data_IF_009198593259
#
_entry.id   IF_009198593259
#
_cell.length_a   1.000
_cell.length_b   1.000
_cell.length_c   1.000
_cell.angle_alpha   90.00
_cell.angle_beta   90.00
_cell.angle_gamma   90.00
#
_symmetry.space_group_name_H-M   'P 1'
#
loop_
_entity.id
_entity.type
_entity.pdbx_description
1 polymer ?
#
# COMPACT_ATOMS: atom_id res chain seq x y z
N UNK A 1 14.03 12.41 6.24
CA UNK A 1 13.31 10.38 5.97
C UNK A 1 12.56 10.14 7.34
N UNK A 2 11.61 10.06 6.93
CA UNK A 2 10.43 9.60 7.54
C UNK A 2 9.98 8.21 7.15
N UNK A 3 9.95 6.82 7.91
CA UNK A 3 9.83 5.29 7.40
C UNK A 3 8.53 4.63 8.25
N UNK A 4 7.38 4.24 7.89
CA UNK A 4 6.56 3.33 8.00
C UNK A 4 6.56 1.86 7.74
N UNK A 5 6.21 0.82 8.57
CA UNK A 5 6.26 -0.57 8.03
C UNK A 5 5.58 -1.12 9.23
N UNK A 6 4.88 -2.07 8.31
CA UNK A 6 4.45 -3.12 9.38
C UNK A 6 3.88 -4.53 8.31
N UNK A 7 3.93 -6.29 9.33
CA UNK A 7 3.65 -7.22 8.36
C UNK A 7 3.31 -7.68 9.31
N UNK A 8 3.15 -9.35 8.41
CA UNK A 8 2.04 -10.15 9.10
C UNK A 8 2.03 -11.45 8.26
N UNK A 9 1.78 -12.59 9.13
CA UNK A 9 1.27 -13.49 8.16
C UNK A 9 0.49 -13.69 8.26
N UNK A 10 -0.34 -14.26 6.89
CA UNK A 10 -1.53 -14.69 6.25
C UNK A 10 -1.65 -15.92 5.75
N UNK A 11 -2.49 -16.89 6.54
CA UNK A 11 -2.84 -18.27 5.77
C UNK A 11 -3.53 -18.56 4.60
N UNK A 12 -2.66 -17.76 3.45
CA UNK A 12 -3.29 -17.84 2.38
C UNK A 12 -2.16 -17.64 1.04
N UNK A 13 -2.49 -17.96 -0.04
CA UNK A 13 -1.61 -18.46 -0.76
C UNK A 13 -0.37 -16.66 -1.17
N UNK A 14 0.58 -16.38 -1.94
CA UNK A 14 0.54 -15.17 -2.37
C UNK A 14 0.10 -14.70 -3.73
N UNK A 15 -0.55 -15.61 -4.49
CA UNK A 15 -1.32 -15.61 -5.55
C UNK A 15 -3.34 -15.14 -4.66
N UNK A 16 -3.10 -15.75 -4.08
CA UNK A 16 -4.32 -15.19 -3.15
C UNK A 16 -4.54 -13.43 -3.00
N UNK A 17 -3.11 -13.22 -2.26
CA UNK A 17 -3.13 -11.85 -1.16
C UNK A 17 -2.79 -11.05 -2.29
N UNK A 18 -1.92 -11.84 -3.47
CA UNK A 18 -1.81 -10.46 -4.78
C UNK A 18 -2.79 -9.92 -5.54
N UNK A 19 -3.95 -11.08 -5.40
CA UNK A 19 -5.16 -10.46 -6.43
C UNK A 19 -5.79 -9.37 -5.73
N UNK A 20 -6.04 -9.91 -4.28
CA UNK A 20 -6.78 -8.75 -3.42
C UNK A 20 -5.97 -7.68 -3.57
N UNK A 21 -4.37 -7.41 -3.01
CA UNK A 21 -3.70 -6.27 -3.44
C UNK A 21 -4.16 -5.68 -4.70
N UNK A 22 -4.19 -6.45 -6.04
CA UNK A 22 -3.65 -5.54 -7.15
C UNK A 22 -5.14 -4.88 -8.15
N UNK A 23 -6.31 -5.47 -7.05
CA UNK A 23 -7.64 -5.15 -7.34
C UNK A 23 -8.25 -3.98 -6.86
N UNK A 24 -7.88 -2.90 -7.84
CA UNK A 24 -8.30 -1.67 -7.27
C UNK A 24 -9.91 -1.51 -6.53
N UNK A 25 -10.65 -2.07 -7.83
CA UNK A 25 -12.07 -1.87 -7.58
C UNK A 25 -12.45 -2.37 -5.98
N UNK A 26 -11.90 -3.66 -5.76
CA UNK A 26 -12.07 -4.18 -4.14
C UNK A 26 -11.71 -3.38 -3.04
N UNK A 27 -11.32 -2.19 -3.17
CA UNK A 27 -10.20 -1.78 -1.80
C UNK A 27 -11.46 -1.43 -0.78
N UNK A 28 -12.50 -0.80 -1.31
CA UNK A 28 -13.77 0.01 -0.08
C UNK A 28 -13.96 -1.25 0.87
N UNK A 29 -14.04 -2.68 -0.02
CA UNK A 29 -14.75 -3.44 0.61
C UNK A 29 -13.72 -4.31 1.85
N UNK A 30 -12.64 -3.89 1.86
CA UNK A 30 -11.67 -4.04 3.03
C UNK A 30 -11.13 -3.06 3.68
N UNK A 31 -9.85 -2.30 2.55
CA UNK A 31 -9.74 -1.39 3.56
C UNK A 31 -10.45 0.05 3.88
N UNK A 32 -11.07 0.21 5.39
CA UNK A 32 -11.69 0.83 5.65
C UNK A 32 -11.14 2.77 5.68
N UNK A 33 -9.82 2.76 5.30
CA UNK A 33 -9.14 3.97 5.32
C UNK A 33 -9.38 4.46 3.66
N UNK A 34 -10.00 3.40 2.63
CA UNK A 34 -10.05 3.90 1.29
C UNK A 34 -11.35 4.29 0.82
N UNK A 35 -11.69 5.17 0.37
CA UNK A 35 -12.83 5.32 -0.20
C UNK A 35 -13.11 4.62 -1.75
N UNK A 36 -11.88 4.90 -2.50
CA UNK A 36 -12.12 4.25 -3.61
C UNK A 36 -11.00 4.44 -4.77
N UNK A 37 -10.34 3.76 -5.37
CA UNK A 37 -9.09 4.05 -6.21
C UNK A 37 -9.97 4.17 -7.56
N UNK A 38 -9.47 5.08 -8.30
CA UNK A 38 -9.63 5.04 -9.71
C UNK A 38 -8.01 4.89 -10.54
N UNK A 39 -8.39 3.85 -11.71
CA UNK A 39 -7.50 3.22 -12.49
C UNK A 39 -6.85 2.02 -12.18
N UNK A 40 -6.60 1.31 -13.02
CA UNK A 40 -6.02 0.00 -12.85
C UNK A 40 -4.67 0.19 -12.20
N UNK A 41 -4.39 -1.32 -11.29
CA UNK A 41 -3.02 -1.07 -10.35
C UNK A 41 -2.50 -2.16 -11.18
N UNK A 42 -2.02 -1.66 -12.35
CA UNK A 42 -1.10 -2.90 -13.60
C UNK A 42 0.47 -1.55 -13.57
N UNK A 43 1.46 -2.63 -14.38
CA UNK A 43 2.14 -2.20 -14.44
C UNK A 43 2.61 -0.89 -15.23
N UNK A 44 3.28 0.18 -14.67
CA UNK A 44 3.31 1.71 -15.53
C UNK A 44 2.45 2.96 -14.95
N UNK A 45 1.15 1.99 -14.81
CA UNK A 45 0.17 2.52 -14.44
C UNK A 45 0.21 3.59 -13.58
N UNK A 46 -0.36 4.91 -13.75
CA UNK A 46 -1.07 5.64 -12.48
C UNK A 46 -2.56 5.35 -12.43
N UNK A 47 -2.49 5.89 -10.39
CA UNK A 47 -4.29 5.21 -10.22
C UNK A 47 -4.11 6.62 -9.31
N UNK A 48 -5.34 7.03 -9.04
CA UNK A 48 -5.76 8.05 -7.92
C UNK A 48 -6.33 7.35 -7.14
N UNK A 49 -5.95 7.47 -5.50
CA UNK A 49 -6.06 7.44 -4.36
C UNK A 49 -7.00 8.01 -3.90
N UNK A 50 -7.93 7.90 -3.53
CA UNK A 50 -9.19 8.73 -2.70
C UNK A 50 -9.41 7.80 -1.14
N UNK A 51 -8.81 8.76 -0.18
CA UNK A 51 -8.82 8.23 1.07
C UNK A 51 -9.65 9.06 2.16
N UNK A 52 -10.19 8.34 3.01
CA UNK A 52 -11.31 9.30 3.90
C UNK A 52 -10.23 10.13 5.04
N UNK A 53 -9.00 10.08 4.72
CA UNK A 53 -8.49 10.89 5.41
C UNK A 53 -8.20 12.38 4.97
N UNK A 54 -8.56 12.70 3.09
CA UNK A 54 -8.23 13.65 2.87
C UNK A 54 -9.19 14.10 1.71
N UNK A 55 -9.77 15.11 1.23
CA UNK A 55 -10.56 15.16 0.57
C UNK A 55 -10.04 15.25 -1.02
N UNK A 56 -8.69 15.42 -0.96
CA UNK A 56 -7.89 15.70 -2.13
C UNK A 56 -7.37 14.11 -2.19
N UNK A 57 -7.53 13.86 -4.65
CA UNK A 57 -7.17 12.45 -5.04
C UNK A 57 -5.38 12.25 -4.41
N UNK A 58 -5.03 11.39 -4.23
CA UNK A 58 -3.33 11.59 -4.55
C UNK A 58 -3.07 10.34 -5.75
N UNK A 59 -2.10 10.86 -6.88
CA UNK A 59 -2.01 10.11 -8.00
C UNK A 59 -0.68 9.45 -7.09
N UNK A 60 -0.60 8.12 -8.09
CA UNK A 60 0.08 6.90 -7.49
C UNK A 60 -0.23 6.41 -8.54
N UNK A 61 1.94 6.42 -9.09
CA UNK A 61 2.72 5.58 -10.09
C UNK A 61 2.52 4.06 -9.40
N UNK A 62 2.38 2.96 -10.49
CA UNK A 62 2.78 1.75 -10.36
C UNK A 62 4.58 1.52 -10.88
N UNK A 63 5.50 1.14 -9.96
CA UNK A 63 6.78 1.61 -10.31
C UNK A 63 7.28 0.08 -10.67
N UNK A 64 7.03 -0.51 -9.73
CA UNK A 64 7.12 -2.39 -10.35
C UNK A 64 6.65 -3.10 -9.57
N UNK A 65 5.94 -4.05 -10.29
CA UNK A 65 4.70 -4.77 -10.46
C UNK A 65 5.22 -6.16 -10.67
N UNK A 66 5.69 -7.01 -9.48
CA UNK A 66 6.16 -8.59 -9.32
C UNK A 66 5.39 -9.27 -9.01
N UNK A 67 4.43 -10.21 -9.78
CA UNK A 67 2.95 -11.04 -9.93
C UNK A 67 3.59 -11.88 -8.22
N UNK A 68 2.86 -11.70 -7.54
CA UNK A 68 2.83 -12.41 -5.80
C UNK A 68 4.14 -12.26 -5.57
N UNK A 69 4.63 -11.36 -5.58
CA UNK A 69 6.31 -11.02 -4.69
C UNK A 69 6.24 -9.38 -4.64
N UNK A 70 6.01 -8.76 -5.42
CA UNK A 70 6.41 -7.07 -4.85
C UNK A 70 5.45 -5.58 -5.94
N UNK A 71 5.04 -5.23 -5.29
CA UNK A 71 4.29 -3.88 -5.25
C UNK A 71 5.12 -2.74 -5.18
N UNK A 72 5.66 -1.59 -5.90
CA UNK A 72 6.01 -0.76 -5.71
C UNK A 72 5.28 0.39 -5.94
N UNK A 73 4.65 1.24 -4.92
CA UNK A 73 3.92 2.32 -5.11
C UNK A 73 4.51 3.68 -5.11
N UNK A 74 4.72 4.93 -5.75
CA UNK A 74 5.34 5.66 -5.78
C UNK A 74 4.39 7.33 -5.84
N UNK A 75 4.54 8.16 -5.45
CA UNK A 75 3.61 9.47 -5.59
C UNK A 75 4.74 10.83 -4.40
N UNK A 76 3.93 11.81 -4.55
CA UNK A 76 4.58 12.86 -4.22
C UNK A 76 4.37 13.90 -4.72
N UNK A 77 5.31 15.36 -4.47
CA UNK A 77 5.31 16.13 -5.72
C UNK A 77 6.61 16.62 -6.47
N UNK A 78 6.00 17.18 -7.74
CA UNK A 78 7.15 17.08 -8.55
C UNK A 78 8.74 17.69 -8.34
N UNK A 79 9.60 17.08 -8.92
CA UNK A 79 10.76 17.36 -9.48
C UNK A 79 11.39 17.11 -7.61
N UNK A 80 11.50 16.01 -7.17
CA UNK A 80 11.21 15.58 -6.21
C UNK A 80 11.42 16.20 -4.69
N UNK A 81 10.31 17.35 -5.09
CA UNK A 81 10.32 18.20 -3.77
C UNK A 81 9.34 17.55 -2.18
N UNK A 82 9.22 16.38 -2.53
CA UNK A 82 8.16 15.22 -1.65
C UNK A 82 8.07 13.93 -2.47
N UNK A 83 8.40 12.99 -1.71
CA UNK A 83 8.38 11.77 -2.47
C UNK A 83 7.96 11.23 -1.45
N UNK A 84 7.15 9.53 -1.66
CA UNK A 84 6.56 8.68 -0.47
C UNK A 84 7.21 7.61 -1.95
N UNK A 85 7.38 6.24 -1.39
CA UNK A 85 7.33 5.09 -1.87
C UNK A 85 6.71 4.34 -1.15
N UNK A 86 5.97 3.16 -1.18
CA UNK A 86 5.17 2.07 -0.40
C UNK A 86 5.87 0.88 -1.46
N UNK A 87 6.53 -0.01 -0.65
CA UNK A 87 6.40 -1.42 -1.14
C UNK A 87 5.63 -2.54 -0.45
N UNK A 88 5.00 -3.14 -1.28
CA UNK A 88 4.32 -4.55 -0.69
C UNK A 88 5.07 -5.71 -1.36
N UNK A 89 5.67 -6.45 -0.50
CA UNK A 89 6.32 -7.56 -0.25
C UNK A 89 5.81 -9.21 0.30
N UNK A 90 5.46 -9.85 -0.99
CA UNK A 90 5.06 -11.16 -0.33
C UNK A 90 5.91 -11.92 -0.58
N UNK A 91 6.04 -12.83 0.66
CA UNK A 91 7.09 -14.52 0.65
C UNK A 91 6.21 -15.41 1.34
N UNK A 92 6.42 -16.47 0.45
CA UNK A 92 5.52 -17.92 0.33
C UNK A 92 6.43 -18.35 1.22
N UNK A 93 6.06 -18.90 2.37
CA UNK A 93 6.42 -19.70 3.26
C UNK A 93 6.27 -21.25 3.26
N UNK A 94 7.07 -22.28 4.08
CA UNK A 94 7.29 -23.29 3.64
C UNK A 94 6.06 -23.97 3.84
N UNK A 95 4.61 -23.50 4.68
CA UNK A 95 3.53 -24.16 5.06
C UNK A 95 2.55 -23.97 3.84
N UNK A 96 2.77 -22.59 2.75
CA UNK A 96 1.77 -22.17 1.98
C UNK A 96 1.28 -20.73 2.68
N UNK A 97 1.72 -20.66 3.51
CA UNK A 97 1.05 -19.09 4.02
C UNK A 97 2.29 -18.43 3.88
N UNK A 98 1.68 -16.83 4.00
CA UNK A 98 2.37 -15.90 3.04
C UNK A 98 2.49 -14.40 4.20
N UNK A 99 4.34 -14.58 4.24
CA UNK A 99 4.29 -12.88 4.75
C UNK A 99 4.42 -12.08 4.17
N UNK A 100 3.76 -11.04 4.69
CA UNK A 100 2.83 -9.83 4.17
C UNK A 100 4.44 -8.38 4.78
N UNK A 101 4.43 -7.71 3.96
CA UNK A 101 5.32 -6.98 4.57
C UNK A 101 4.64 -5.39 3.60
N UNK A 102 4.45 -4.62 4.38
CA UNK A 102 4.36 -2.83 3.97
C UNK A 102 5.32 -1.88 4.31
N UNK A 103 6.02 -1.00 3.75
CA UNK A 103 6.72 -0.41 3.73
C UNK A 103 6.40 1.05 3.73
N UNK A 104 6.62 2.36 3.98
CA UNK A 104 6.23 3.89 2.99
C UNK A 104 7.83 4.64 3.58
N UNK A 105 8.30 4.73 2.62
CA UNK A 105 9.32 6.00 2.67
C UNK A 105 8.91 7.10 2.43
N UNK A 106 8.97 8.60 2.91
CA UNK A 106 9.15 9.70 2.69
C UNK A 106 9.98 10.32 2.62
N UNK A 107 10.49 11.42 1.70
CA UNK A 107 11.41 12.07 1.51
C UNK A 107 11.47 12.84 0.86
N UNK A 108 12.55 13.93 0.74
CA UNK A 108 12.66 15.10 -0.18
C UNK A 108 12.65 16.09 0.90
N UNK A 109 13.21 17.54 0.02
CA UNK A 109 13.25 18.67 1.07
C UNK A 109 12.27 19.25 1.37
N UNK A 110 10.85 18.85 0.78
CA UNK A 110 9.44 19.77 1.80
C UNK A 110 9.68 18.87 3.05
N UNK A 111 10.16 17.28 3.43
CA UNK A 111 9.50 17.21 4.34
C UNK A 111 10.26 17.23 5.73
N UNK A 112 11.11 18.06 5.87
CA UNK A 112 11.72 19.12 7.03
C UNK A 112 10.26 20.24 7.35
N UNK A 113 9.81 20.67 5.91
CA UNK A 113 8.40 21.40 6.44
C UNK A 113 7.35 20.93 7.48
N UNK A 114 6.78 19.43 6.29
CA UNK A 114 5.39 19.14 6.48
C UNK A 114 5.81 17.89 7.44
N UNK A 115 7.08 17.50 7.67
CA UNK A 115 7.33 16.51 8.99
C UNK A 115 6.59 16.62 10.09
N UNK A 116 6.62 17.85 10.72
CA UNK A 116 5.94 18.37 11.65
C UNK A 116 4.32 17.73 11.60
N UNK A 117 4.11 18.25 10.20
CA UNK A 117 1.93 17.79 10.09
C UNK A 117 1.94 16.69 9.51
N UNK A 118 2.67 15.27 9.58
CA UNK A 118 2.51 14.54 8.66
C UNK A 118 1.94 13.36 10.08
N UNK A 119 0.78 12.98 10.13
CA UNK A 119 0.09 12.01 11.12
C UNK A 119 0.82 10.75 11.63
N UNK A 120 0.94 10.41 12.61
CA UNK A 120 1.82 8.97 12.60
C UNK A 120 0.89 8.41 12.19
N UNK A 121 1.48 7.50 11.29
CA UNK A 121 0.79 6.28 10.34
C UNK A 121 1.09 4.83 10.91
N UNK A 122 1.59 4.80 11.75
CA UNK A 122 1.63 3.59 12.59
C UNK A 122 0.68 2.33 12.77
N UNK A 123 -0.59 3.04 13.00
CA UNK A 123 -1.72 2.39 13.27
C UNK A 123 -2.55 2.59 12.07
N UNK A 124 -2.12 3.39 11.38
CA UNK A 124 -2.96 2.78 10.10
C UNK A 124 -1.87 1.86 8.96
N UNK A 125 -1.05 1.79 9.23
CA UNK A 125 0.18 0.67 8.90
C UNK A 125 -0.31 -0.77 9.36
N UNK A 126 -0.71 -0.87 10.58
CA UNK A 126 -1.32 -2.43 11.67
C UNK A 126 -2.39 -2.45 11.02
N UNK A 127 -3.47 -1.50 10.81
CA UNK A 127 -4.85 -1.71 10.31
C UNK A 127 -4.83 -2.13 9.24
N UNK A 128 -4.23 -1.50 7.85
CA UNK A 128 -3.78 -2.10 6.56
C UNK A 128 -3.51 -3.61 6.60
N UNK A 129 -2.56 -4.33 7.18
CA UNK A 129 -2.26 -5.56 7.38
C UNK A 129 -3.10 -6.49 7.87
N UNK A 130 -4.14 -5.89 9.35
CA UNK A 130 -4.90 -6.66 9.61
C UNK A 130 -6.01 -6.48 8.54
N UNK A 131 -6.47 -5.47 7.94
CA UNK A 131 -7.79 -5.82 7.26
C UNK A 131 -7.16 -6.49 6.19
N UNK A 132 -6.24 -6.68 5.20
CA UNK A 132 -5.86 -7.59 4.45
C UNK A 132 -5.28 -9.36 4.41
N UNK A 133 -4.94 -9.07 5.70
CA UNK A 133 -4.88 -10.59 6.57
C UNK A 133 -6.48 -11.10 6.41
N UNK A 134 -7.19 -10.48 7.15
CA UNK A 134 -8.68 -10.84 7.72
C UNK A 134 -9.20 -11.02 5.79
N UNK A 135 -9.05 -10.31 5.27
CA UNK A 135 -9.90 -10.61 3.81
C UNK A 135 -9.46 -11.66 3.07
N UNK A 136 -8.05 -12.17 2.80
CA UNK A 136 -7.47 -12.98 2.11
C UNK A 136 -8.08 -14.60 3.24
N UNK A 137 -8.07 -14.80 4.67
CA UNK A 137 -8.64 -15.42 5.28
C UNK A 137 -9.80 -16.09 5.16
N UNK A 138 -10.67 -15.23 4.62
CA UNK A 138 -11.83 -14.92 4.45
C UNK A 138 -12.92 -15.09 3.99
N UNK A 139 -12.29 -14.53 2.25
CA UNK A 139 -13.05 -14.65 1.40
C UNK A 139 -12.47 -14.43 0.06
N UNK A 140 -10.87 -14.61 0.15
CA UNK A 140 -10.03 -14.07 -0.59
C UNK A 140 -10.10 -14.39 -2.15
#
# INVERSE_FOLDING_TARGET
MKQYSASTTIQASPQTVWKILTDAGGYPAWDLSMDHIEGKLAPGETVKFFTRLSPQAFPVRVRAFEPNRRLVLTGGMPLGLFKSERTHTLTENKDGSTTFRTEEIFSGPLLAVFGRKLPDLTENFRNFVAALKKKAETGG
#
